data_IF_051153045910
#
_entry.id   IF_051153045910
#
_cell.length_a   1.000
_cell.length_b   1.000
_cell.length_c   1.000
_cell.angle_alpha   90.00
_cell.angle_beta   90.00
_cell.angle_gamma   90.00
#
_symmetry.space_group_name_H-M   'P 1'
#
loop_
_entity.id
_entity.type
_entity.pdbx_description
1 polymer ?
#
# COMPACT_ATOMS: atom_id res chain seq x y z
N UNK A 1 -26.54 -15.50 -17.19
CA UNK A 1 -27.31 -14.94 -16.26
C UNK A 1 -26.39 -14.28 -15.37
N UNK A 2 -25.08 -13.61 -16.12
CA UNK A 2 -24.13 -12.69 -15.80
C UNK A 2 -23.55 -11.71 -15.84
N UNK A 3 -24.68 -10.86 -16.68
CA UNK A 3 -24.45 -9.62 -16.44
C UNK A 3 -25.11 -8.74 -15.76
N UNK A 4 -26.01 -9.15 -14.76
CA UNK A 4 -26.74 -8.10 -14.06
C UNK A 4 -26.76 -8.34 -12.51
N UNK A 5 -26.13 -9.18 -12.03
CA UNK A 5 -25.05 -9.30 -10.64
C UNK A 5 -23.57 -8.63 -10.72
N UNK A 6 -22.96 -8.82 -12.25
CA UNK A 6 -21.95 -8.00 -12.48
C UNK A 6 -22.18 -6.70 -12.18
N UNK A 7 -23.10 -6.22 -12.60
CA UNK A 7 -23.46 -4.35 -13.05
C UNK A 7 -23.96 -3.90 -11.20
N UNK A 8 -24.57 -4.59 -11.07
CA UNK A 8 -25.16 -4.32 -8.98
C UNK A 8 -23.90 -4.07 -8.65
N UNK A 9 -22.84 -5.09 -8.69
CA UNK A 9 -21.63 -5.15 -7.65
C UNK A 9 -20.47 -3.92 -8.32
N UNK A 10 -20.49 -3.20 -9.19
CA UNK A 10 -19.53 -2.28 -9.51
C UNK A 10 -20.53 -1.09 -9.26
N UNK A 11 -21.85 -1.03 -9.38
CA UNK A 11 -22.70 0.22 -9.12
C UNK A 11 -22.60 0.28 -7.18
N UNK A 12 -22.26 -0.73 -6.28
CA UNK A 12 -22.18 -0.99 -4.91
C UNK A 12 -21.11 -0.36 -4.83
N UNK A 13 -19.96 -0.78 -5.16
CA UNK A 13 -18.06 -0.47 -5.32
C UNK A 13 -17.98 1.29 -5.35
N UNK A 14 -18.08 1.72 -6.62
CA UNK A 14 -18.27 3.07 -7.13
C UNK A 14 -18.99 3.75 -5.96
N UNK A 15 -20.70 2.82 -5.28
CA UNK A 15 -20.81 3.98 -4.28
C UNK A 15 -20.16 3.94 -2.71
N UNK A 16 -19.58 2.65 -2.81
CA UNK A 16 -19.02 2.55 -1.23
C UNK A 16 -17.34 3.47 -1.17
N UNK A 17 -17.08 3.79 -2.46
CA UNK A 17 -15.70 4.66 -2.64
C UNK A 17 -16.34 5.90 -2.50
N UNK A 18 -17.30 6.57 -3.14
CA UNK A 18 -17.65 7.79 -3.36
C UNK A 18 -18.06 8.24 -1.69
N UNK A 19 -19.00 7.19 -0.93
CA UNK A 19 -19.32 7.93 0.11
C UNK A 19 -18.18 7.39 1.13
N UNK A 20 -17.72 7.12 0.90
CA UNK A 20 -16.16 6.76 2.09
C UNK A 20 -15.26 8.09 1.60
N UNK A 21 -15.48 8.85 0.39
CA UNK A 21 -14.92 10.00 0.47
C UNK A 21 -15.53 11.06 0.94
N UNK A 22 -16.87 10.90 0.73
CA UNK A 22 -17.76 11.94 1.15
C UNK A 22 -17.79 11.85 2.69
N UNK A 23 -17.44 10.80 3.71
CA UNK A 23 -18.01 11.12 4.63
C UNK A 23 -16.33 11.35 5.49
N UNK A 24 -15.66 11.30 4.64
CA UNK A 24 -14.07 11.78 4.92
C UNK A 24 -13.26 10.52 5.50
N UNK A 25 -13.36 9.52 5.36
CA UNK A 25 -13.19 8.11 6.00
C UNK A 25 -11.85 7.96 5.30
N UNK A 26 -11.60 8.44 3.72
CA UNK A 26 -11.03 8.29 2.68
C UNK A 26 -10.47 9.97 2.62
N UNK A 27 -9.30 10.23 2.86
CA UNK A 27 -9.58 11.69 1.80
C UNK A 27 -9.05 12.13 0.58
N UNK A 28 -10.30 12.91 0.00
CA UNK A 28 -9.85 13.05 -1.01
C UNK A 28 -8.63 14.33 -1.45
N UNK A 29 -7.89 14.25 -2.34
CA UNK A 29 -6.80 15.34 -2.88
C UNK A 29 -6.90 15.64 -4.43
N UNK A 30 -7.37 17.14 -4.65
CA UNK A 30 -7.22 17.56 -5.59
C UNK A 30 -5.80 17.31 -6.68
N UNK A 31 -6.06 16.70 -7.89
CA UNK A 31 -4.94 15.98 -8.52
C UNK A 31 -3.73 17.38 -8.72
N UNK A 32 -4.32 18.46 -8.92
CA UNK A 32 -3.30 19.73 -9.13
C UNK A 32 -2.97 20.11 -7.87
N UNK A 33 -2.98 19.58 -6.72
CA UNK A 33 -2.22 20.50 -5.76
C UNK A 33 -0.40 19.05 -5.90
N UNK A 34 -0.65 18.67 -6.54
CA UNK A 34 0.58 17.23 -6.85
C UNK A 34 1.22 18.16 -7.87
N UNK A 35 2.78 18.51 -7.56
CA UNK A 35 3.70 19.26 -8.22
C UNK A 35 4.86 18.25 -8.28
N UNK A 36 5.65 18.67 -10.10
CA UNK A 36 6.95 18.15 -9.94
C UNK A 36 6.62 16.54 -10.23
N UNK A 37 5.63 16.37 -11.01
CA UNK A 37 5.24 15.02 -11.21
C UNK A 37 6.84 14.33 -12.47
N UNK A 38 7.24 13.35 -11.77
CA UNK A 38 8.28 12.27 -12.53
C UNK A 38 8.26 10.99 -12.41
N UNK A 39 8.03 10.08 -13.74
CA UNK A 39 7.53 8.56 -13.06
C UNK A 39 8.60 7.98 -13.38
N UNK A 40 8.29 7.54 -11.75
CA UNK A 40 9.28 6.57 -11.09
C UNK A 40 9.68 4.81 -11.62
N UNK A 41 8.19 4.43 -11.87
CA UNK A 41 8.12 2.97 -11.91
C UNK A 41 6.73 2.38 -12.80
N UNK A 42 6.85 1.40 -13.73
CA UNK A 42 5.70 0.59 -13.84
C UNK A 42 5.47 -0.63 -13.85
N UNK A 43 4.61 -1.32 -13.61
CA UNK A 43 3.73 -2.63 -13.27
C UNK A 43 2.89 -3.10 -13.78
N UNK A 44 2.53 -4.25 -14.00
CA UNK A 44 1.06 -4.88 -14.13
C UNK A 44 -0.22 -3.83 -14.39
N UNK A 45 -0.07 -3.50 -12.86
CA UNK A 45 -1.44 -2.60 -11.81
C UNK A 45 -1.24 -0.93 -12.52
N UNK A 46 -0.17 -0.54 -13.29
CA UNK A 46 -0.34 0.64 -13.65
C UNK A 46 1.02 1.43 -13.15
N UNK A 47 1.21 2.82 -13.34
CA UNK A 47 2.14 3.67 -13.61
C UNK A 47 2.37 3.96 -12.11
N UNK A 48 3.66 4.45 -11.71
CA UNK A 48 3.89 4.90 -10.59
C UNK A 48 4.86 6.40 -11.05
N UNK A 49 4.41 7.58 -10.21
CA UNK A 49 4.75 9.32 -10.31
C UNK A 49 5.48 9.56 -8.69
N UNK A 50 6.37 9.80 -8.37
CA UNK A 50 7.15 10.79 -7.60
C UNK A 50 6.33 11.95 -8.27
N UNK A 51 5.98 12.84 -6.93
CA UNK A 51 5.30 14.14 -6.91
C UNK A 51 5.71 14.92 -5.79
N UNK A 52 5.71 16.39 -5.72
CA UNK A 52 5.39 16.97 -4.49
C UNK A 52 3.90 17.23 -4.38
N UNK A 53 3.52 17.20 -2.65
CA UNK A 53 2.75 17.61 -2.71
C UNK A 53 2.09 18.68 -1.58
N UNK A 54 1.75 19.66 -2.67
CA UNK A 54 1.64 21.43 -2.12
C UNK A 54 1.15 21.74 -0.88
N UNK A 55 -0.09 20.43 -0.64
CA UNK A 55 -0.60 20.60 0.67
C UNK A 55 -0.16 20.13 2.11
N UNK A 56 0.85 19.39 2.24
CA UNK A 56 1.62 18.84 2.92
C UNK A 56 3.26 18.86 3.06
N UNK A 57 3.85 19.97 1.58
CA UNK A 57 5.07 20.00 1.28
C UNK A 57 5.95 19.28 1.51
N UNK A 58 5.18 17.81 1.17
CA UNK A 58 5.90 16.55 1.12
C UNK A 58 6.07 15.91 -0.45
N UNK A 59 7.37 14.90 -0.92
CA UNK A 59 7.65 13.99 -1.87
C UNK A 59 6.93 12.94 -1.66
N UNK A 60 5.86 12.58 -2.28
CA UNK A 60 4.78 11.62 -2.58
C UNK A 60 5.55 10.86 -3.59
N UNK A 61 4.35 9.41 -3.68
CA UNK A 61 4.39 9.04 -5.20
C UNK A 61 2.98 9.03 -5.59
N UNK A 62 2.31 8.95 -6.54
CA UNK A 62 1.01 8.82 -6.80
C UNK A 62 0.90 7.37 -7.86
N UNK A 63 0.68 6.62 -7.52
CA UNK A 63 -0.13 5.20 -8.40
C UNK A 63 -1.00 5.02 -9.34
N UNK A 64 -0.97 5.51 -10.49
CA UNK A 64 -1.77 5.82 -11.90
C UNK A 64 -1.90 4.19 -11.91
N UNK A 65 -3.53 4.22 -11.75
CA UNK A 65 -4.16 2.67 -12.07
C UNK A 65 -4.59 2.52 -13.72
N UNK A 66 -4.08 1.60 -14.51
CA UNK A 66 -4.39 1.77 -16.01
C UNK A 66 -6.41 1.69 -15.64
N UNK A 67 -6.81 2.46 -16.01
CA UNK A 67 -8.10 2.80 -16.50
C UNK A 67 -8.53 2.01 -17.73
N UNK A 68 -9.43 0.78 -17.25
CA UNK A 68 -9.52 -0.06 -18.58
C UNK A 68 -11.09 -1.02 -18.61
N UNK A 69 -11.36 -1.22 -17.18
CA UNK A 69 -12.84 -1.51 -17.42
C UNK A 69 -12.94 -0.92 -15.85
N UNK A 70 -14.35 -1.90 -15.84
CA UNK A 70 -14.80 -2.15 -14.07
C UNK A 70 -14.09 -3.20 -13.10
N UNK A 71 -12.91 -4.07 -13.80
CA UNK A 71 -11.97 -4.35 -13.36
C UNK A 71 -10.93 -3.96 -12.23
N UNK A 72 -10.85 -2.14 -12.49
CA UNK A 72 -10.13 -0.91 -12.11
C UNK A 72 -10.35 -0.64 -10.77
N UNK A 73 -11.81 -0.57 -10.65
CA UNK A 73 -12.04 0.35 -9.15
C UNK A 73 -12.30 -1.19 -8.16
N UNK A 74 -12.26 -2.31 -8.38
CA UNK A 74 -12.45 -3.46 -7.56
C UNK A 74 -10.99 -3.17 -6.69
N UNK A 75 -9.92 -3.37 -7.90
CA UNK A 75 -8.54 -3.32 -7.85
C UNK A 75 -8.27 -2.10 -7.14
N UNK A 76 -8.28 -1.02 -7.36
CA UNK A 76 -8.45 0.55 -6.01
C UNK A 76 -8.59 -0.32 -4.78
N UNK A 77 -10.07 -0.87 -4.65
CA UNK A 77 -10.86 -0.64 -2.97
C UNK A 77 -9.69 -2.33 -2.92
N UNK A 78 -9.23 -2.96 -2.86
CA UNK A 78 -8.78 -4.03 -2.30
C UNK A 78 -7.78 -3.82 -2.03
N UNK A 79 -6.62 -2.52 -3.13
CA UNK A 79 -5.49 -1.82 -2.44
C UNK A 79 -5.89 -1.24 -0.74
N UNK A 80 -6.96 -0.46 -0.99
CA UNK A 80 -6.99 0.28 0.07
C UNK A 80 -7.62 -0.33 0.95
N UNK A 81 -8.42 -1.45 0.69
CA UNK A 81 -8.97 -2.18 2.15
C UNK A 81 -7.50 -3.37 2.68
N UNK A 82 -6.67 -3.73 1.64
CA UNK A 82 -5.92 -3.93 1.89
C UNK A 82 -4.41 -3.46 2.79
N UNK A 83 -4.34 -2.16 2.70
CA UNK A 83 -3.16 -1.19 3.00
C UNK A 83 -3.94 -0.48 4.62
N UNK A 84 -5.53 -0.16 4.73
CA UNK A 84 -6.04 0.10 5.60
C UNK A 84 -5.85 -1.35 7.19
N UNK A 85 -5.72 -2.42 6.52
CA UNK A 85 -5.37 -3.41 7.50
C UNK A 85 -4.26 -3.62 8.26
N UNK A 86 -3.49 -3.23 7.08
CA UNK A 86 -1.16 -3.51 7.64
C UNK A 86 -1.36 -1.88 8.23
N UNK A 87 -1.75 -0.48 8.13
CA UNK A 87 -1.63 0.64 8.52
C UNK A 87 -1.47 1.06 9.83
N UNK A 88 -1.09 0.11 11.02
CA UNK A 88 -1.06 0.43 12.25
C UNK A 88 0.26 0.65 12.84
N UNK A 89 1.65 -0.05 11.45
CA UNK A 89 2.91 0.70 11.87
C UNK A 89 3.77 1.48 11.28
N UNK A 90 3.92 2.22 11.75
CA UNK A 90 4.93 3.40 11.34
C UNK A 90 6.07 2.76 10.35
N UNK A 91 6.29 1.53 10.09
CA UNK A 91 6.80 1.19 8.90
C UNK A 91 6.23 0.24 7.95
N UNK A 92 5.49 0.67 7.99
CA UNK A 92 4.44 0.48 6.53
C UNK A 92 3.63 1.96 5.81
N UNK A 93 3.66 1.29 4.37
CA UNK A 93 3.51 2.45 3.82
C UNK A 93 2.19 2.98 4.08
N UNK A 94 1.93 3.89 4.96
CA UNK A 94 0.79 5.28 4.96
C UNK A 94 -0.03 5.21 3.77
N UNK A 95 -1.12 5.19 3.62
CA UNK A 95 -1.88 5.78 2.19
C UNK A 95 -2.57 6.54 3.27
N UNK A 96 -2.79 8.08 2.38
CA UNK A 96 -3.15 9.21 2.51
C UNK A 96 -4.40 9.59 2.14
N UNK A 97 -4.89 9.09 1.20
CA UNK A 97 -6.11 9.27 0.52
C UNK A 97 -5.88 9.12 -0.92
N UNK A 98 -6.97 9.24 -1.60
CA UNK A 98 -7.29 9.21 -3.15
C UNK A 98 -7.08 10.63 -4.14
N UNK A 99 -7.35 10.43 -5.29
CA UNK A 99 -7.25 11.64 -6.23
C UNK A 99 -7.95 11.25 -7.80
N UNK A 100 -8.26 12.41 -8.19
CA UNK A 100 -8.83 12.44 -9.84
C UNK A 100 -8.06 12.85 -10.79
N UNK A 101 -7.59 12.29 -11.83
CA UNK A 101 -6.92 13.02 -12.78
C UNK A 101 -7.92 13.81 -13.66
N UNK A 102 -9.31 13.03 -13.67
CA UNK A 102 -10.62 14.24 -14.42
C UNK A 102 -11.75 13.73 -13.77
N UNK A 103 -12.48 14.59 -12.90
CA UNK A 103 -13.84 13.87 -12.89
C UNK A 103 -14.48 12.58 -13.26
N UNK A 104 -14.23 12.30 -14.48
CA UNK A 104 -14.72 11.06 -14.87
C UNK A 104 -13.92 10.23 -14.77
N UNK A 105 -12.73 10.24 -14.54
CA UNK A 105 -11.28 8.90 -14.04
C UNK A 105 -11.32 9.35 -12.96
N UNK A 106 -11.26 7.73 -12.34
CA UNK A 106 -10.84 7.50 -10.67
C UNK A 106 -9.25 7.14 -10.97
N UNK A 107 -8.32 8.54 -11.48
CA UNK A 107 -7.04 8.12 -11.17
C UNK A 107 -6.33 8.39 -9.82
N UNK A 108 -6.71 7.01 -9.35
CA UNK A 108 -5.80 6.86 -7.80
C UNK A 108 -4.60 7.95 -7.72
N UNK A 109 -4.21 8.52 -6.44
CA UNK A 109 -2.92 8.88 -5.89
C UNK A 109 -2.42 8.27 -4.62
N UNK A 110 -1.67 6.53 -4.77
CA UNK A 110 -1.75 6.64 -3.65
C UNK A 110 -0.51 7.21 -2.95
N UNK A 111 -0.15 7.80 -2.09
CA UNK A 111 0.91 8.48 -1.54
C UNK A 111 1.79 7.32 -0.71
N UNK A 112 3.08 7.73 -1.87
CA UNK A 112 4.30 7.07 -0.98
C UNK A 112 5.34 8.21 -0.58
N UNK A 113 5.07 8.13 1.24
CA UNK A 113 6.27 9.51 1.26
C UNK A 113 7.44 9.42 0.83
N UNK A 114 7.90 9.91 0.24
CA UNK A 114 8.86 10.20 -0.62
C UNK A 114 10.10 9.48 -0.64
N UNK A 115 10.61 8.99 -1.31
CA UNK A 115 12.26 8.50 -1.14
C UNK A 115 13.19 7.85 0.04
N UNK A 116 12.16 7.70 1.05
CA UNK A 116 13.07 7.38 2.24
C UNK A 116 12.05 5.87 2.49
N UNK A 117 12.85 4.93 2.75
CA UNK A 117 13.11 3.69 2.98
C UNK A 117 12.48 3.66 4.45
N UNK A 118 11.91 3.02 5.30
CA UNK A 118 11.34 2.81 7.06
C UNK A 118 13.03 3.16 7.45
N UNK A 119 12.70 4.12 8.62
CA UNK A 119 14.04 4.13 9.60
C UNK A 119 13.23 2.58 10.49
N UNK A 120 14.59 2.37 11.06
CA UNK A 120 14.38 1.09 11.75
C UNK A 120 13.30 1.54 13.25
N UNK A 121 12.27 1.12 13.40
CA UNK A 121 11.81 1.52 14.78
C UNK A 121 11.98 0.12 15.75
N UNK A 122 12.23 1.08 16.79
CA UNK A 122 13.12 0.42 18.64
C UNK A 122 11.54 -0.68 18.27
N UNK A 123 11.58 -1.41 18.39
CA UNK A 123 10.91 -3.17 19.15
C UNK A 123 10.67 -3.99 17.73
N UNK A 124 10.97 -3.48 16.71
CA UNK A 124 10.62 -4.35 15.01
C UNK A 124 11.64 -5.63 14.88
N UNK A 125 10.84 -6.67 14.78
CA UNK A 125 12.32 -7.95 15.05
C UNK A 125 13.37 -7.49 13.34
N UNK A 126 14.35 -7.48 14.15
CA UNK A 126 15.73 -7.53 13.15
C UNK A 126 15.50 -8.24 11.86
N UNK A 127 14.79 -9.55 12.28
CA UNK A 127 15.10 -10.14 10.89
C UNK A 127 14.06 -9.93 10.47
N UNK A 128 12.90 -9.25 10.08
CA UNK A 128 12.08 -8.67 9.78
C UNK A 128 12.43 -7.47 8.96
N UNK A 129 13.39 -6.24 9.63
CA UNK A 129 14.33 -5.37 9.18
C UNK A 129 14.92 -5.59 8.14
N UNK A 130 15.97 -6.91 8.30
CA UNK A 130 16.80 -7.63 7.60
C UNK A 130 15.75 -7.66 6.11
N UNK A 131 14.69 -8.31 5.89
CA UNK A 131 13.86 -8.96 5.32
C UNK A 131 13.45 -8.07 4.09
N UNK A 132 13.10 -6.99 4.74
CA UNK A 132 12.44 -5.56 3.81
C UNK A 132 13.43 -4.74 3.27
N UNK A 133 14.82 -4.83 3.80
CA UNK A 133 15.57 -3.69 3.50
C UNK A 133 16.34 -4.81 2.39
N UNK A 134 16.48 -6.16 2.46
CA UNK A 134 17.23 -7.01 1.23
C UNK A 134 16.22 -6.89 0.02
N UNK A 135 14.58 -6.46 0.05
CA UNK A 135 14.16 -6.36 -0.65
C UNK A 135 14.21 -5.30 -1.34
N UNK A 136 14.50 -4.43 -0.69
CA UNK A 136 14.98 -2.63 -1.06
C UNK A 136 16.08 -2.62 -2.23
N UNK A 137 17.04 -3.53 -1.94
CA UNK A 137 18.16 -3.07 -3.31
C UNK A 137 18.02 -2.79 -4.05
N UNK A 138 18.63 -1.67 -4.59
CA UNK A 138 18.61 -1.39 -5.81
C UNK A 138 19.10 -2.00 -6.68
N UNK A 139 20.10 -2.75 -6.79
CA UNK A 139 20.39 -3.89 -7.45
C UNK A 139 18.96 -4.95 -7.70
N UNK A 140 18.35 -5.36 -8.58
CA UNK A 140 17.69 -6.31 -8.82
C UNK A 140 17.62 -7.32 -8.61
N UNK A 141 19.03 -7.82 -9.13
CA UNK A 141 20.33 -9.34 -8.57
C UNK A 141 20.21 -9.72 -7.60
N UNK A 142 20.31 -8.81 -6.28
CA UNK A 142 20.95 -8.74 -5.09
C UNK A 142 19.06 -8.85 -4.61
N UNK A 143 18.20 -8.62 -4.81
CA UNK A 143 16.77 -8.87 -4.20
C UNK A 143 16.54 -10.59 -3.81
N UNK A 144 16.22 -10.74 -2.96
CA UNK A 144 15.75 -11.75 -2.70
C UNK A 144 14.42 -12.39 -3.69
N UNK A 145 14.25 -13.53 -3.76
CA UNK A 145 13.12 -14.35 -4.77
C UNK A 145 11.64 -14.03 -3.84
N UNK A 146 10.74 -14.40 -4.07
CA UNK A 146 9.82 -14.13 -3.50
C UNK A 146 9.34 -15.67 -2.79
N UNK A 147 9.85 -16.72 -3.01
CA UNK A 147 10.60 -17.54 -2.01
C UNK A 147 11.12 -18.13 -0.99
N UNK A 148 12.37 -17.04 -1.02
CA UNK A 148 13.20 -16.69 -0.23
C UNK A 148 12.18 -15.99 1.05
N UNK A 149 11.70 -14.52 0.50
CA UNK A 149 11.12 -13.76 0.83
C UNK A 149 10.10 -14.75 2.26
N UNK A 150 9.14 -15.26 1.47
CA UNK A 150 7.87 -16.10 1.81
C UNK A 150 8.33 -16.97 3.33
N UNK A 151 9.34 -17.54 3.08
CA UNK A 151 10.25 -18.49 3.82
C UNK A 151 10.68 -17.82 5.15
N UNK A 152 11.35 -16.66 4.84
CA UNK A 152 12.16 -15.99 6.09
C UNK A 152 10.96 -15.16 6.66
N UNK A 153 9.89 -15.01 6.20
CA UNK A 153 8.89 -14.10 7.06
C UNK A 153 7.97 -15.51 8.00
N UNK A 154 7.98 -16.80 7.31
CA UNK A 154 7.63 -18.10 8.31
C UNK A 154 8.33 -17.98 9.02
N UNK A 155 9.62 -17.96 8.98
CA UNK A 155 10.82 -18.12 10.29
C UNK A 155 10.24 -17.78 11.48
N UNK A 156 10.22 -16.21 11.22
CA UNK A 156 10.02 -15.08 12.08
C UNK A 156 8.62 -15.19 12.84
N UNK A 157 7.51 -15.75 12.18
CA UNK A 157 6.57 -16.23 13.11
C UNK A 157 6.44 -17.28 14.09
N UNK A 158 7.33 -18.60 13.11
CA UNK A 158 7.42 -19.32 14.62
C UNK A 158 8.64 -19.28 15.65
N UNK A 159 9.31 -18.40 15.64
CA UNK A 159 10.21 -17.80 16.27
C UNK A 159 9.57 -17.04 17.22
N UNK A 160 8.72 -16.18 16.90
CA UNK A 160 7.83 -15.49 17.70
C UNK A 160 6.72 -16.26 19.02
N UNK A 161 6.16 -16.73 18.56
CA UNK A 161 5.73 -18.37 18.76
C UNK A 161 6.43 -19.17 19.98
N UNK A 162 7.98 -19.78 19.53
CA UNK A 162 9.00 -20.08 20.13
C UNK A 162 9.09 -19.17 22.07
N UNK A 163 9.15 -17.86 21.52
CA UNK A 163 10.20 -16.61 22.45
C UNK A 163 8.66 -16.91 23.16
N UNK A 164 7.19 -16.50 23.15
CA UNK A 164 6.42 -16.88 24.12
C UNK A 164 5.86 -18.12 24.56
N UNK A 165 6.14 -18.65 24.07
CA UNK A 165 6.35 -20.29 24.51
C UNK A 165 7.32 -20.50 26.02
N UNK A 166 8.27 -20.22 25.63
CA UNK A 166 10.07 -20.27 26.30
C UNK A 166 9.72 -19.02 27.70
N UNK A 167 9.46 -17.90 27.01
CA UNK A 167 8.78 -17.24 28.38
C UNK A 167 7.83 -17.20 29.44
N UNK A 168 6.78 -18.10 28.99
CA UNK A 168 5.36 -18.88 29.46
C UNK A 168 6.15 -19.71 30.63
N UNK A 169 6.99 -20.54 29.85
CA UNK A 169 7.92 -21.77 30.44
C UNK A 169 9.05 -21.32 31.73
N UNK A 170 9.44 -20.51 31.84
CA UNK A 170 10.36 -19.18 32.64
C UNK A 170 9.95 -18.70 33.87
N UNK A 171 8.63 -18.29 33.29
CA UNK A 171 7.89 -17.75 34.80
C UNK A 171 6.84 -18.79 35.37
N UNK A 172 6.92 -20.08 34.70
CA UNK A 172 6.01 -21.16 35.93
C UNK A 172 6.71 -22.00 36.61
N UNK A 173 8.23 -21.41 37.03
CA UNK A 173 8.82 -22.06 38.69
C UNK A 173 8.92 -20.82 39.45
#
# INVERSE_FOLDING_TARGET
MTNESNNKSLLENEMWLQEAIDNEHIKYQRYSTFENKERIGQGSMGEVYKATSTEFQKTVALKKFKISSKFTINEIINEIKLHRKVDLHDNILRFHGVTTLDPSDYGLAVKIIGGTRETNIRGTPLKYVDIYTACWNKDINCRPTISQVVKDLNDIKMNEFNEFSIRASLYAI
#
